data_IF_209705738242
#
_entry.id   IF_209705738242
#
_cell.length_a   1.000
_cell.length_b   1.000
_cell.length_c   1.000
_cell.angle_alpha   90.00
_cell.angle_beta   90.00
_cell.angle_gamma   90.00
#
_symmetry.space_group_name_H-M   'P 1'
#
loop_
_entity.id
_entity.type
_entity.pdbx_description
1 polymer ?
#
# COMPACT_ATOMS: atom_id res chain seq x y z
N UNK A 1 -9.91 39.20 -8.61
CA UNK A 1 -10.74 38.05 -9.13
C UNK A 1 -12.30 38.05 -8.67
N UNK A 2 -13.50 37.70 -9.83
CA UNK A 2 -14.58 37.71 -9.07
C UNK A 2 -15.30 36.11 -8.59
N UNK A 3 -15.53 36.25 -7.18
CA UNK A 3 -16.34 34.84 -6.71
C UNK A 3 -17.08 33.72 -7.64
N UNK A 4 -17.58 34.68 -9.04
CA UNK A 4 -17.70 34.08 -9.93
C UNK A 4 -17.05 33.11 -10.47
N UNK A 5 -16.02 34.05 -11.22
CA UNK A 5 -14.86 33.55 -11.55
C UNK A 5 -14.19 32.00 -11.26
N UNK A 6 -14.42 32.47 -9.82
CA UNK A 6 -14.15 31.38 -8.88
C UNK A 6 -14.94 30.22 -8.89
N UNK A 7 -16.04 30.02 -8.48
CA UNK A 7 -17.04 29.14 -9.21
C UNK A 7 -17.10 28.58 -10.10
N UNK A 8 -17.07 29.48 -11.44
CA UNK A 8 -17.15 28.47 -12.55
C UNK A 8 -15.75 27.89 -12.84
N UNK A 9 -14.23 28.31 -12.31
CA UNK A 9 -13.11 27.43 -12.45
C UNK A 9 -13.33 26.09 -11.47
N UNK A 10 -13.80 26.19 -9.98
CA UNK A 10 -14.46 25.20 -9.64
C UNK A 10 -15.17 24.05 -10.08
N UNK A 11 -16.34 24.67 -10.60
CA UNK A 11 -16.89 23.69 -11.24
C UNK A 11 -16.68 23.06 -12.90
N UNK A 12 -15.92 23.42 -13.22
CA UNK A 12 -14.53 23.05 -14.48
C UNK A 12 -13.92 21.66 -14.11
N UNK A 13 -13.56 22.53 -13.14
CA UNK A 13 -12.45 21.21 -12.47
C UNK A 13 -12.75 20.06 -12.10
N UNK A 14 -14.02 20.41 -11.27
CA UNK A 14 -14.73 19.13 -10.84
C UNK A 14 -15.38 18.44 -12.01
N UNK A 15 -16.16 18.87 -13.33
CA UNK A 15 -16.23 18.13 -14.36
C UNK A 15 -15.18 17.43 -14.83
N UNK A 16 -14.06 17.96 -14.90
CA UNK A 16 -12.67 17.59 -15.17
C UNK A 16 -12.43 16.16 -14.85
N UNK A 17 -12.37 16.47 -13.24
CA UNK A 17 -12.45 15.44 -12.45
C UNK A 17 -13.21 14.22 -12.27
N UNK A 18 -14.13 14.08 -12.65
CA UNK A 18 -15.43 13.39 -12.67
C UNK A 18 -15.28 12.55 -14.32
N UNK A 19 -15.00 13.46 -15.45
CA UNK A 19 -14.27 12.34 -16.47
C UNK A 19 -12.64 12.01 -16.55
N UNK A 20 -11.69 12.16 -15.28
CA UNK A 20 -10.73 11.49 -15.37
C UNK A 20 -11.11 9.90 -14.37
N UNK A 21 -12.11 10.30 -13.45
CA UNK A 21 -12.41 9.72 -12.19
C UNK A 21 -13.04 8.19 -13.19
N UNK A 22 -13.96 8.55 -14.33
CA UNK A 22 -14.87 7.83 -15.47
C UNK A 22 -13.97 6.58 -15.87
N UNK A 23 -13.17 7.75 -16.75
CA UNK A 23 -12.03 7.13 -17.64
C UNK A 23 -10.42 6.13 -16.65
N UNK A 24 -10.55 6.30 -15.80
CA UNK A 24 -9.76 5.60 -14.48
C UNK A 24 -10.38 4.21 -14.16
N UNK A 25 -11.48 4.66 -13.76
CA UNK A 25 -12.72 3.12 -13.68
C UNK A 25 -13.20 2.18 -14.58
N UNK A 26 -13.12 2.61 -15.46
CA UNK A 26 -13.12 1.97 -17.00
C UNK A 26 -11.87 1.39 -17.58
N UNK A 27 -10.93 1.69 -17.49
CA UNK A 27 -9.63 1.04 -17.54
C UNK A 27 -9.05 0.38 -16.50
N UNK A 28 -9.44 0.43 -14.67
CA UNK A 28 -9.54 -0.44 -14.12
C UNK A 28 -10.42 -1.59 -14.18
N UNK A 29 -11.66 -1.42 -14.81
CA UNK A 29 -12.64 -2.61 -15.17
C UNK A 29 -11.78 -3.24 -16.31
N UNK A 30 -11.38 -2.65 -16.89
CA UNK A 30 -10.45 -3.51 -18.47
C UNK A 30 -9.45 -4.33 -17.93
N UNK A 31 -8.76 -3.60 -16.63
CA UNK A 31 -7.66 -4.18 -16.24
C UNK A 31 -8.17 -5.50 -14.89
N UNK A 32 -8.96 -5.84 -15.05
CA UNK A 32 -10.17 -6.43 -14.24
C UNK A 32 -8.99 -7.84 -13.99
N UNK A 33 -8.23 -8.03 -12.99
CA UNK A 33 -7.10 -8.91 -12.46
C UNK A 33 -7.50 -9.94 -13.45
N UNK A 34 -6.37 -10.40 -14.30
CA UNK A 34 -6.48 -11.97 -14.54
C UNK A 34 -6.51 -12.89 -13.42
N UNK A 35 -7.33 -12.72 -12.51
CA UNK A 35 -8.14 -14.12 -12.52
C UNK A 35 -8.77 -15.01 -13.80
N UNK A 36 -7.78 -14.84 -14.48
CA UNK A 36 -8.15 -16.57 -14.79
C UNK A 36 -8.16 -17.17 -13.63
N UNK A 37 -9.43 -18.11 -14.10
CA UNK A 37 -10.01 -19.13 -12.79
C UNK A 37 -8.97 -20.13 -12.73
N UNK A 38 -7.64 -20.00 -12.82
CA UNK A 38 -6.98 -20.53 -12.44
C UNK A 38 -6.60 -20.22 -10.94
N UNK A 39 -6.37 -21.20 -9.78
CA UNK A 39 -6.25 -21.02 -8.55
C UNK A 39 -4.70 -20.55 -8.77
N UNK A 40 -4.21 -20.11 -7.63
CA UNK A 40 -2.88 -19.56 -7.23
C UNK A 40 -1.85 -20.58 -8.38
N UNK A 41 -0.75 -20.05 -8.89
CA UNK A 41 -0.20 -20.39 -9.38
C UNK A 41 0.73 -21.13 -8.78
N UNK A 42 1.04 -22.60 -8.86
CA UNK A 42 1.98 -22.73 -7.87
C UNK A 42 3.48 -22.83 -8.23
N UNK A 43 3.99 -22.43 -9.18
CA UNK A 43 5.42 -21.83 -9.31
C UNK A 43 5.60 -19.92 -9.26
N UNK A 44 4.40 -19.80 -8.95
CA UNK A 44 4.56 -18.24 -7.65
C UNK A 44 4.70 -18.36 -6.45
N UNK A 45 4.01 -19.96 -5.53
CA UNK A 45 4.31 -19.81 -4.20
C UNK A 45 5.23 -20.05 -3.75
N UNK A 46 5.82 -19.56 -2.77
CA UNK A 46 7.06 -19.56 -1.82
C UNK A 46 6.95 -20.86 -0.86
N UNK A 47 6.90 -21.75 -1.19
CA UNK A 47 6.65 -22.79 -0.07
C UNK A 47 7.90 -22.88 1.29
N UNK A 48 7.38 -21.68 2.55
CA UNK A 48 7.12 -21.46 4.10
C UNK A 48 7.47 -23.15 4.38
N UNK A 49 9.02 -23.18 4.97
CA UNK A 49 9.48 -24.53 5.66
C UNK A 49 8.09 -24.37 7.08
N UNK A 50 7.85 -24.93 7.65
CA UNK A 50 7.20 -25.23 8.61
C UNK A 50 8.26 -25.83 9.66
N UNK A 51 9.41 -25.85 9.52
CA UNK A 51 10.78 -26.17 10.34
C UNK A 51 11.06 -24.44 11.49
N UNK A 52 11.05 -24.64 12.50
CA UNK A 52 10.99 -23.56 13.18
C UNK A 52 11.85 -22.62 13.08
N UNK A 53 12.16 -21.16 13.14
CA UNK A 53 13.10 -20.44 12.78
C UNK A 53 14.16 -20.53 14.23
N UNK A 54 15.69 -20.73 13.43
CA UNK A 54 16.60 -20.90 14.78
C UNK A 54 16.23 -19.62 15.58
N UNK A 55 15.98 -19.95 16.62
CA UNK A 55 16.43 -18.67 17.44
C UNK A 55 17.38 -17.99 18.09
N UNK A 56 19.13 -18.78 17.52
CA UNK A 56 19.91 -18.02 17.74
C UNK A 56 20.43 -17.51 16.86
N UNK A 57 19.52 -17.33 15.38
CA UNK A 57 20.40 -16.24 14.66
C UNK A 57 19.34 -14.77 15.17
N UNK A 58 18.84 -14.30 16.04
CA UNK A 58 17.76 -13.24 16.84
C UNK A 58 18.07 -13.07 18.33
N UNK A 59 19.10 -13.72 18.73
CA UNK A 59 20.20 -13.76 20.01
C UNK A 59 20.66 -12.38 20.55
N UNK A 60 21.20 -11.32 19.50
CA UNK A 60 21.56 -10.30 19.27
C UNK A 60 20.92 -9.28 18.87
N UNK A 61 19.86 -9.47 18.60
CA UNK A 61 18.79 -8.66 18.54
C UNK A 61 17.83 -7.51 19.47
N UNK A 62 18.18 -7.98 20.53
CA UNK A 62 17.87 -7.00 21.86
C UNK A 62 18.73 -6.05 21.98
N UNK A 63 20.42 -6.84 22.06
CA UNK A 63 21.46 -5.74 21.79
C UNK A 63 21.38 -4.18 21.14
N UNK A 64 20.38 -4.57 20.07
CA UNK A 64 20.41 -3.13 19.60
C UNK A 64 19.67 -2.20 20.07
N UNK A 65 19.96 -1.60 21.55
CA UNK A 65 19.69 -0.50 21.86
C UNK A 65 18.58 0.24 21.92
N UNK A 66 17.41 0.13 21.90
CA UNK A 66 16.37 0.88 22.65
C UNK A 66 16.43 1.09 23.77
N UNK A 67 17.35 2.26 24.15
CA UNK A 67 17.74 2.75 25.21
C UNK A 67 18.16 2.37 26.36
N UNK A 68 19.51 1.95 26.89
CA UNK A 68 20.13 2.02 27.99
C UNK A 68 19.41 1.69 29.12
N UNK A 69 19.30 0.65 29.62
CA UNK A 69 18.77 -0.32 31.06
C UNK A 69 19.09 0.81 32.23
N UNK A 70 19.64 1.43 32.05
CA UNK A 70 20.58 2.41 33.47
C UNK A 70 20.11 4.06 33.67
N UNK A 71 19.50 4.43 32.52
CA UNK A 71 19.21 5.61 32.32
C UNK A 71 17.97 6.36 33.42
N UNK A 72 17.96 6.20 34.57
CA UNK A 72 17.01 6.82 35.42
C UNK A 72 16.90 8.50 34.78
N UNK A 73 16.13 8.67 34.68
CA UNK A 73 16.26 10.58 34.66
C UNK A 73 16.32 11.14 35.65
N UNK A 74 16.93 12.31 36.03
CA UNK A 74 16.98 12.94 37.04
C UNK A 74 15.62 13.88 37.34
#
# INVERSE_FOLDING_TARGET
>A
MSLQDDLSAVRRNLDELTRKVERLEQQAARQKPSTTAAGPDPSQMVTVPDTPYDSSLWTDSDDEGLGARDRRAP
#
